data_IF_115630005188
#
_entry.id   IF_115630005188
#
_cell.length_a   1.000
_cell.length_b   1.000
_cell.length_c   1.000
_cell.angle_alpha   90.00
_cell.angle_beta   90.00
_cell.angle_gamma   90.00
#
_symmetry.space_group_name_H-M   'P 1'
#
loop_
_entity.id
_entity.type
_entity.pdbx_description
1 polymer ?
#
# COMPACT_ATOMS: atom_id res chain seq x y z
N UNK A 1 -17.78 18.27 1.61
CA UNK A 1 -17.94 16.85 1.70
C UNK A 1 -16.71 15.88 1.40
N UNK A 2 -16.19 15.89 0.10
CA UNK A 2 -15.12 15.18 -0.46
C UNK A 2 -13.87 15.10 0.65
N UNK A 3 -13.52 15.51 1.62
CA UNK A 3 -12.30 15.45 2.66
C UNK A 3 -13.10 14.22 3.35
N UNK A 4 -14.42 14.34 3.91
CA UNK A 4 -15.50 13.77 4.84
C UNK A 4 -14.78 12.36 4.24
N UNK A 5 -15.45 12.12 3.30
CA UNK A 5 -15.87 10.87 2.28
C UNK A 5 -14.27 9.86 2.20
N UNK A 6 -13.50 10.62 1.88
CA UNK A 6 -11.87 10.26 1.75
C UNK A 6 -11.50 9.91 3.37
N UNK A 7 -11.80 10.44 4.29
CA UNK A 7 -11.76 10.13 5.38
C UNK A 7 -12.51 8.59 5.97
N UNK A 8 -13.38 9.06 5.97
CA UNK A 8 -14.41 7.54 6.18
C UNK A 8 -13.72 6.24 5.44
N UNK A 9 -13.29 6.23 3.83
CA UNK A 9 -13.05 5.37 3.33
C UNK A 9 -11.47 5.01 3.79
N UNK A 10 -10.31 5.97 4.12
CA UNK A 10 -9.14 5.91 4.81
C UNK A 10 -10.03 4.27 6.18
N UNK A 11 -10.65 5.23 6.95
CA UNK A 11 -10.83 4.43 8.16
C UNK A 11 -11.41 2.89 8.16
N UNK A 12 -11.96 2.95 6.72
CA UNK A 12 -12.74 1.48 6.90
C UNK A 12 -11.45 0.65 5.75
N UNK A 13 -10.90 1.58 5.28
CA UNK A 13 -9.29 0.17 4.94
C UNK A 13 -8.82 -0.19 5.76
N UNK A 14 -8.65 0.47 6.96
CA UNK A 14 -7.81 0.10 8.10
C UNK A 14 -9.08 -0.73 8.77
N UNK A 15 -9.43 -0.52 9.26
CA UNK A 15 -10.49 -1.67 9.60
C UNK A 15 -10.78 -2.74 8.96
N UNK A 16 -10.87 -2.79 7.78
CA UNK A 16 -10.63 -3.66 6.88
C UNK A 16 -9.48 -4.84 7.52
N UNK A 17 -8.33 -4.18 7.24
CA UNK A 17 -7.01 -4.33 7.31
C UNK A 17 -6.49 -5.23 8.45
N UNK A 18 -7.18 -4.12 9.79
CA UNK A 18 -6.74 -5.35 10.86
C UNK A 18 -7.80 -6.57 11.06
N UNK A 19 -8.50 -6.83 10.22
CA UNK A 19 -8.87 -8.23 10.13
C UNK A 19 -9.94 -8.44 11.47
N UNK A 20 -10.54 -7.70 12.29
CA UNK A 20 -11.17 -7.91 13.18
C UNK A 20 -12.11 -9.20 13.26
N UNK A 21 -11.98 -9.65 12.58
CA UNK A 21 -13.02 -10.98 12.35
C UNK A 21 -12.19 -12.06 12.57
N UNK A 22 -10.51 -11.92 12.25
CA UNK A 22 -9.76 -13.36 11.95
C UNK A 22 -9.92 -14.46 10.96
N UNK A 23 -10.39 -13.65 9.44
CA UNK A 23 -10.74 -14.18 8.82
C UNK A 23 -12.08 -15.77 8.58
N UNK A 24 -12.67 -15.85 10.23
CA UNK A 24 -13.90 -16.46 9.89
C UNK A 24 -15.23 -15.68 9.04
N UNK A 25 -14.94 -15.27 8.16
CA UNK A 25 -15.74 -14.65 7.13
C UNK A 25 -15.45 -14.55 6.29
N UNK A 26 -14.41 -15.35 5.57
CA UNK A 26 -13.83 -15.49 4.24
C UNK A 26 -14.91 -15.55 3.13
N UNK A 27 -15.28 -14.83 2.58
CA UNK A 27 -16.56 -14.99 1.35
C UNK A 27 -15.72 -15.61 -0.39
N UNK A 28 -14.12 -15.85 0.02
CA UNK A 28 -13.58 -16.12 -0.90
C UNK A 28 -12.28 -16.92 -0.55
N UNK A 29 -12.06 -18.04 -1.30
CA UNK A 29 -11.15 -18.97 -0.93
C UNK A 29 -9.09 -18.50 -0.80
N UNK A 30 -9.10 -17.51 0.11
CA UNK A 30 -8.18 -16.38 0.37
C UNK A 30 -6.92 -17.30 0.56
N UNK A 31 -6.92 -18.66 1.26
CA UNK A 31 -5.93 -19.20 1.75
C UNK A 31 -4.87 -19.83 0.12
N UNK A 32 -5.12 -19.41 -1.19
CA UNK A 32 -4.48 -20.06 -2.01
C UNK A 32 -2.97 -18.75 -2.06
N UNK A 33 -1.91 -20.52 -1.97
CA UNK A 33 -0.77 -19.40 -2.38
C UNK A 33 -0.44 -18.77 -3.41
N UNK A 34 0.27 -17.35 -4.04
CA UNK A 34 0.23 -16.83 -4.97
C UNK A 34 -1.16 -15.73 -5.65
N UNK A 35 -2.47 -16.05 -5.44
CA UNK A 35 -3.48 -15.03 -5.57
C UNK A 35 -4.43 -14.78 -3.98
N UNK A 36 -3.96 -15.43 -3.21
CA UNK A 36 -4.54 -14.75 -1.94
C UNK A 36 -4.18 -13.79 -1.29
N UNK A 37 -5.65 -12.80 -0.90
CA UNK A 37 -5.43 -11.43 -0.36
C UNK A 37 -5.36 -10.48 -1.01
N UNK A 38 -5.55 -10.84 -2.35
CA UNK A 38 -5.58 -9.40 -3.78
C UNK A 38 -6.39 -8.46 -2.95
N UNK A 39 -7.52 -8.33 -2.22
CA UNK A 39 -8.52 -7.10 -1.55
C UNK A 39 -7.83 -6.56 -0.44
N UNK A 40 -6.93 -7.28 0.58
CA UNK A 40 -5.82 -6.58 1.30
C UNK A 40 -5.37 -5.62 0.66
N UNK A 41 -4.36 -6.17 -0.31
CA UNK A 41 -3.48 -5.45 -1.30
C UNK A 41 -4.11 -4.51 -1.84
N UNK A 42 -5.49 -4.52 -2.73
CA UNK A 42 -5.91 -2.90 -3.14
C UNK A 42 -6.71 -2.42 -1.56
N UNK A 43 -7.35 -2.69 -0.29
CA UNK A 43 -7.05 -1.91 0.56
C UNK A 43 -5.95 -1.19 1.21
N UNK A 44 -4.95 -1.78 1.38
CA UNK A 44 -3.55 -0.87 1.33
C UNK A 44 -3.53 -0.03 0.69
N UNK A 45 -3.30 -0.17 -0.91
CA UNK A 45 -3.04 0.60 -1.80
C UNK A 45 -4.39 2.03 -1.87
N UNK A 46 -5.17 1.69 -1.45
CA UNK A 46 -6.65 2.71 -1.28
C UNK A 46 -6.05 3.11 0.17
N UNK A 47 -5.80 2.75 1.38
CA UNK A 47 -5.69 3.30 2.24
C UNK A 47 -4.32 4.50 2.20
N UNK A 48 -3.33 4.08 1.56
CA UNK A 48 -2.36 5.01 1.28
C UNK A 48 -2.48 5.98 0.24
N UNK A 49 -3.22 6.16 -0.89
CA UNK A 49 -3.72 6.62 -1.63
C UNK A 49 -4.36 7.86 -0.76
N UNK A 50 -5.38 7.34 0.11
CA UNK A 50 -6.07 8.11 1.64
C UNK A 50 -5.41 9.13 2.43
N UNK A 51 -4.39 8.72 2.78
CA UNK A 51 -3.19 9.17 3.76
C UNK A 51 -2.79 10.01 2.78
N UNK A 52 -2.13 9.74 1.69
CA UNK A 52 -1.00 10.86 0.29
C UNK A 52 -2.12 12.11 0.35
N UNK A 53 -3.50 11.79 -0.20
CA UNK A 53 -4.50 12.85 0.41
C UNK A 53 -4.62 13.95 1.20
N UNK A 54 -4.13 13.53 2.35
CA UNK A 54 -4.33 14.74 3.67
C UNK A 54 -2.80 14.93 3.46
N UNK A 55 -1.91 14.57 2.40
CA UNK A 55 -0.54 15.43 2.62
C UNK A 55 0.59 14.43 3.81
N UNK A 56 0.17 13.17 4.10
CA UNK A 56 0.72 12.06 4.15
C UNK A 56 1.97 11.37 3.48
N UNK A 57 2.90 11.87 3.17
CA UNK A 57 4.25 11.00 2.24
C UNK A 57 4.13 9.55 2.82
N UNK A 58 4.44 8.85 1.68
CA UNK A 58 5.21 7.79 1.98
C UNK A 58 6.04 7.29 2.02
N UNK A 59 7.39 6.72 2.86
CA UNK A 59 8.51 6.44 2.81
C UNK A 59 9.08 5.89 1.12
N UNK A 60 10.20 6.34 0.59
CA UNK A 60 10.54 5.83 -0.46
C UNK A 60 10.92 4.48 -0.49
N UNK A 61 9.96 3.47 -0.11
CA UNK A 61 10.32 1.92 0.18
C UNK A 61 11.60 1.54 -1.15
N UNK A 62 10.95 2.34 -2.19
CA UNK A 62 11.36 1.59 -3.73
C UNK A 62 12.46 2.68 -3.89
N UNK A 63 13.02 3.23 -3.62
CA UNK A 63 14.30 4.34 -3.70
C UNK A 63 15.77 3.30 -4.17
N UNK A 64 15.62 2.73 -5.09
CA UNK A 64 16.92 2.17 -5.58
C UNK A 64 18.11 2.86 -5.95
N UNK A 65 18.74 2.82 -4.70
CA UNK A 65 19.88 3.92 -4.43
C UNK A 65 21.08 3.39 -5.77
N UNK A 66 20.75 4.47 -6.54
CA UNK A 66 21.74 4.47 -8.03
C UNK A 66 23.11 5.16 -6.76
N UNK A 67 23.97 3.93 -6.58
CA UNK A 67 24.95 4.35 -6.03
C UNK A 67 25.84 3.96 -6.99
N UNK A 68 26.62 4.82 -7.43
CA UNK A 68 28.28 4.25 -8.28
C UNK A 68 28.50 3.40 -9.59
N UNK A 69 28.32 4.02 -10.47
CA UNK A 69 28.94 3.24 -11.47
C UNK A 69 29.06 4.49 -12.79
N UNK A 70 29.94 5.91 -12.47
CA UNK A 70 30.60 7.11 -13.10
C UNK A 70 31.33 7.59 -12.56
N UNK A 71 32.47 6.64 -12.75
CA UNK A 71 34.05 6.93 -12.09
C UNK A 71 35.24 6.31 -13.10
N UNK A 72 34.90 5.35 -14.20
CA UNK A 72 35.99 4.89 -14.81
C UNK A 72 35.68 5.31 -16.85
N UNK A 73 35.66 6.92 -16.69
CA UNK A 73 35.96 6.92 -18.25
C UNK A 73 37.22 8.07 -18.11
N UNK A 74 38.49 7.50 -17.58
CA UNK A 74 39.62 9.17 -18.15
C UNK A 74 39.34 8.94 -19.86
N UNK A 75 39.60 10.22 -20.03
CA UNK A 75 39.68 10.26 -21.82
C UNK A 75 41.08 10.57 -21.86
N UNK A 76 41.83 9.80 -22.54
CA UNK A 76 43.44 9.79 -23.79
C UNK A 76 43.63 10.72 -24.17
#
# INVERSE_FOLDING_TARGET
>A
MKKLGIFLLGLFCLLYLLNPGAGIFEMIPDNLPFIGNLDEAAAVTTLLLCLRYFGIELPDIFRRDKSSKDRDVIPR
#
